data_IF_553878075773
#
_entry.id   IF_553878075773
#
_cell.length_a   1.000
_cell.length_b   1.000
_cell.length_c   1.000
_cell.angle_alpha   90.00
_cell.angle_beta   90.00
_cell.angle_gamma   90.00
#
_symmetry.space_group_name_H-M   'P 1'
#
loop_
_entity.id
_entity.type
_entity.pdbx_description
1 polymer ?
#
# COMPACT_ATOMS: atom_id res chain seq x y z
N UNK A 1 16.40 15.59 -18.49
CA UNK A 1 17.46 15.31 -17.50
C UNK A 1 17.09 15.03 -15.98
N UNK A 2 17.85 14.69 -15.59
CA UNK A 2 17.18 14.30 -14.22
C UNK A 2 17.83 15.57 -12.55
N UNK A 3 17.13 16.01 -11.91
CA UNK A 3 17.56 16.87 -11.07
C UNK A 3 17.61 16.00 -9.36
N UNK A 4 18.56 16.32 -9.28
CA UNK A 4 18.72 15.06 -7.48
C UNK A 4 18.23 16.48 -6.06
N UNK A 5 17.54 16.36 -5.90
CA UNK A 5 16.70 16.99 -4.20
C UNK A 5 17.38 16.13 -3.24
N UNK A 6 18.20 16.84 -2.72
CA UNK A 6 18.91 16.04 -1.06
C UNK A 6 17.65 17.00 -0.11
N UNK A 7 17.38 15.92 1.00
CA UNK A 7 16.60 16.52 2.03
C UNK A 7 16.87 16.14 3.81
N UNK A 8 17.39 16.69 3.83
CA UNK A 8 17.68 16.29 5.86
C UNK A 8 17.08 15.71 6.12
N UNK A 9 17.24 14.33 6.60
CA UNK A 9 16.54 13.47 7.48
C UNK A 9 15.94 14.03 8.56
N UNK A 10 16.46 15.07 9.31
CA UNK A 10 16.02 15.55 10.32
C UNK A 10 14.76 16.37 10.16
N UNK A 11 14.63 17.31 8.76
CA UNK A 11 13.44 17.53 8.64
C UNK A 11 12.14 16.50 8.35
N UNK A 12 12.40 15.29 7.76
CA UNK A 12 11.39 14.25 7.41
C UNK A 12 11.05 14.09 8.45
N UNK A 13 12.04 13.27 9.90
CA UNK A 13 11.70 13.01 11.15
C UNK A 13 10.80 14.51 11.89
N UNK A 14 11.11 15.41 12.04
CA UNK A 14 10.53 17.13 13.02
C UNK A 14 8.69 16.86 11.78
N UNK A 15 9.05 16.01 10.59
CA UNK A 15 7.52 16.45 9.88
C UNK A 15 6.61 15.62 10.38
N UNK A 16 7.36 14.14 10.41
CA UNK A 16 6.58 12.99 11.09
C UNK A 16 6.53 12.74 12.47
N UNK A 17 6.84 13.40 13.32
CA UNK A 17 6.58 13.64 14.98
C UNK A 17 5.59 14.95 14.51
N UNK A 18 5.89 15.86 14.36
CA UNK A 18 4.35 16.75 14.54
C UNK A 18 3.09 16.25 13.69
N UNK A 19 3.29 15.30 12.72
CA UNK A 19 2.23 14.55 12.63
C UNK A 19 1.50 13.68 13.79
N UNK A 20 2.23 13.27 14.42
CA UNK A 20 1.76 12.03 15.37
C UNK A 20 1.49 12.79 16.83
N UNK A 21 1.98 14.03 16.50
CA UNK A 21 1.61 14.89 18.15
C UNK A 21 0.35 15.86 17.78
N UNK A 22 0.20 16.01 16.21
CA UNK A 22 -1.16 17.13 16.20
C UNK A 22 -2.48 16.15 16.52
N UNK A 23 -2.75 15.07 16.76
CA UNK A 23 -3.52 14.14 16.83
C UNK A 23 -5.25 14.03 16.05
N UNK A 24 -4.47 14.93 14.29
CA UNK A 24 -5.42 15.17 13.41
C UNK A 24 -5.71 14.22 13.24
N UNK A 25 -7.23 14.01 13.61
CA UNK A 25 -8.42 13.27 12.40
C UNK A 25 -7.83 12.81 11.09
N UNK A 26 -8.13 11.99 10.56
CA UNK A 26 -7.71 11.51 8.82
C UNK A 26 -8.45 12.92 7.69
N UNK A 27 -8.74 13.89 8.01
CA UNK A 27 -9.24 15.05 7.42
C UNK A 27 -8.83 16.56 8.20
N UNK A 28 -7.99 16.65 8.40
CA UNK A 28 -7.49 17.90 8.84
C UNK A 28 -8.37 19.10 7.91
N UNK A 29 -8.72 19.53 8.59
CA UNK A 29 -8.90 21.37 8.00
C UNK A 29 -7.97 21.98 7.29
N UNK A 30 -6.56 21.86 7.39
CA UNK A 30 -5.43 22.43 7.22
C UNK A 30 -4.31 21.43 7.15
N UNK A 31 -3.54 21.25 6.23
CA UNK A 31 -2.28 20.35 5.84
C UNK A 31 -1.20 21.09 5.94
N UNK A 32 -0.61 21.14 7.16
CA UNK A 32 0.52 21.76 7.15
C UNK A 32 1.58 20.69 6.95
N UNK A 33 1.45 19.40 6.94
CA UNK A 33 2.06 18.57 6.46
C UNK A 33 3.61 18.73 5.21
N UNK A 34 4.33 18.47 5.20
CA UNK A 34 5.60 18.50 4.06
C UNK A 34 5.55 17.66 3.24
N UNK A 35 5.76 16.96 3.64
CA UNK A 35 6.14 15.23 3.39
C UNK A 35 4.83 14.07 3.60
N UNK A 36 4.93 13.05 2.42
CA UNK A 36 3.79 12.36 2.68
C UNK A 36 2.87 12.29 2.59
N UNK A 37 1.85 13.35 1.87
CA UNK A 37 0.72 13.62 1.68
C UNK A 37 0.15 12.53 0.92
N UNK A 38 -1.28 12.41 1.12
CA UNK A 38 -2.26 11.03 0.51
C UNK A 38 -3.64 12.08 0.60
N UNK A 39 -4.44 11.96 -0.23
CA UNK A 39 -6.49 12.10 0.06
C UNK A 39 -6.34 13.52 0.12
N UNK A 40 -5.18 14.54 -1.28
CA UNK A 40 -5.82 15.59 -0.98
C UNK A 40 -7.80 16.10 -1.51
N UNK A 41 -7.92 17.20 -1.52
CA UNK A 41 -8.86 18.03 -1.51
C UNK A 41 -8.94 18.34 -3.04
N UNK A 42 -9.49 18.79 -3.95
CA UNK A 42 -9.57 19.24 -5.37
C UNK A 42 -8.90 20.94 -5.14
N UNK A 43 -9.66 21.28 -3.93
CA UNK A 43 -9.21 22.76 -4.03
C UNK A 43 -7.47 22.96 -3.38
N UNK A 44 -7.19 21.51 -3.21
CA UNK A 44 -5.82 22.03 -3.13
C UNK A 44 -4.53 22.25 -3.56
N UNK A 45 -4.64 20.93 -4.98
CA UNK A 45 -4.18 20.80 -5.84
C UNK A 45 -4.20 21.79 -6.79
N UNK A 46 -5.69 22.26 -7.13
CA UNK A 46 -5.52 22.95 -8.73
C UNK A 46 -5.15 24.33 -8.75
N UNK A 47 -4.63 25.17 -7.74
CA UNK A 47 -3.34 25.95 -8.26
C UNK A 47 -1.91 25.55 -8.32
N UNK A 48 -1.86 24.33 -8.28
CA UNK A 48 -0.46 24.10 -8.63
C UNK A 48 -0.93 22.98 -9.82
N UNK A 49 -1.68 22.15 -10.28
CA UNK A 49 -2.15 21.63 -11.39
C UNK A 49 -3.54 22.15 -12.27
N UNK A 50 -3.80 23.02 -12.42
CA UNK A 50 -5.38 23.13 -13.24
C UNK A 50 -5.56 22.23 -13.74
N UNK A 51 -7.05 22.04 -14.15
CA UNK A 51 -7.45 21.25 -14.89
C UNK A 51 -7.74 22.04 -16.26
N UNK A 52 -7.64 21.64 -17.47
CA UNK A 52 -8.21 22.26 -18.69
C UNK A 52 -8.66 20.99 -19.35
N UNK A 53 -9.41 21.28 -20.83
CA UNK A 53 -9.90 20.63 -21.25
C UNK A 53 -9.31 18.87 -22.00
N UNK A 54 -8.50 19.04 -21.53
CA UNK A 54 -7.85 17.51 -21.83
C UNK A 54 -7.24 16.66 -20.26
N UNK A 55 -7.39 17.77 -19.42
CA UNK A 55 -6.77 17.37 -17.63
C UNK A 55 -8.04 17.27 -17.04
N UNK A 56 -8.64 16.57 -16.18
CA UNK A 56 -9.15 16.67 -15.09
C UNK A 56 -8.54 15.93 -13.88
N UNK A 57 -8.89 16.31 -12.36
CA UNK A 57 -8.81 15.55 -11.18
C UNK A 57 -9.57 14.92 -10.85
N UNK A 58 -9.51 13.23 -10.70
CA UNK A 58 -10.15 12.02 -10.59
C UNK A 58 -9.57 11.52 -9.19
N UNK A 59 -10.41 10.44 -8.32
CA UNK A 59 -10.06 9.65 -8.03
C UNK A 59 -10.12 8.55 -8.75
N UNK A 60 -8.80 7.70 -9.16
CA UNK A 60 -8.43 6.69 -10.10
C UNK A 60 -9.16 5.49 -9.47
N UNK A 61 -9.60 4.58 -10.29
CA UNK A 61 -10.23 3.41 -9.79
C UNK A 61 -9.21 2.25 -9.48
N UNK A 62 -9.72 1.41 -8.87
CA UNK A 62 -8.77 0.49 -7.99
C UNK A 62 -7.67 -0.64 -8.85
N UNK A 63 -8.73 -0.70 -9.73
CA UNK A 63 -8.97 -2.37 -10.61
C UNK A 63 -7.23 -2.31 -11.00
N UNK A 64 -7.38 -0.98 -12.37
CA UNK A 64 -5.66 -1.37 -12.67
C UNK A 64 -4.62 -1.69 -12.04
N UNK A 65 -4.61 -1.46 -10.68
CA UNK A 65 -3.67 -1.38 -9.49
C UNK A 65 -3.85 -2.78 -8.82
N UNK A 66 -4.47 -3.52 -9.20
CA UNK A 66 -4.94 -4.77 -8.27
C UNK A 66 -3.86 -5.66 -8.16
N UNK A 67 -3.56 -5.69 -7.40
CA UNK A 67 -1.46 -6.70 -6.98
C UNK A 67 -1.52 -7.72 -8.03
N UNK A 68 -2.79 -8.39 -7.55
CA UNK A 68 -2.72 -10.02 -8.39
C UNK A 68 -2.64 -9.30 -10.15
N UNK A 69 -3.05 -8.63 -10.41
CA UNK A 69 -2.68 -8.23 -12.33
C UNK A 69 -1.19 -8.02 -12.24
N UNK A 70 -0.38 -7.39 -11.57
CA UNK A 70 0.61 -6.94 -11.85
C UNK A 70 1.80 -8.55 -11.11
N UNK A 71 1.41 -9.31 -10.43
CA UNK A 71 1.88 -10.26 -9.61
C UNK A 71 2.91 -10.81 -10.36
N UNK A 72 2.59 -11.70 -11.79
CA UNK A 72 3.82 -12.12 -12.34
C UNK A 72 4.96 -11.41 -12.97
N UNK A 73 4.05 -9.95 -12.74
CA UNK A 73 5.80 -9.43 -13.27
C UNK A 73 6.41 -9.13 -12.18
N UNK A 74 5.66 -8.85 -10.49
CA UNK A 74 6.67 -8.97 -9.29
C UNK A 74 7.59 -9.74 -9.24
N UNK A 75 6.62 -11.29 -9.29
CA UNK A 75 7.44 -12.45 -9.01
C UNK A 75 8.49 -12.13 -9.59
N UNK A 76 8.33 -12.25 -10.61
CA UNK A 76 9.26 -12.38 -11.99
C UNK A 76 10.88 -11.63 -11.81
N UNK A 77 10.58 -10.31 -11.24
CA UNK A 77 11.20 -9.06 -10.99
C UNK A 77 11.67 -9.69 -9.76
N UNK A 78 11.28 -10.34 -8.42
CA UNK A 78 11.71 -10.80 -7.71
C UNK A 78 12.44 -12.19 -7.61
N UNK A 79 12.50 -12.93 -9.02
CA UNK A 79 13.04 -14.03 -8.92
C UNK A 79 12.18 -15.04 -8.41
N UNK A 80 11.03 -14.71 -7.64
CA UNK A 80 10.10 -15.69 -6.87
C UNK A 80 10.14 -17.11 -7.98
N UNK A 81 9.75 -18.35 -7.14
CA UNK A 81 9.67 -19.10 -8.00
C UNK A 81 7.77 -19.55 -7.78
N UNK A 82 7.52 -20.58 -8.46
CA UNK A 82 6.08 -20.52 -8.54
C UNK A 82 5.95 -21.40 -6.74
N UNK A 83 6.78 -22.39 -6.38
CA UNK A 83 6.67 -22.60 -4.90
C UNK A 83 6.80 -21.27 -3.85
N UNK A 84 7.24 -20.04 -3.93
CA UNK A 84 7.39 -18.96 -3.37
C UNK A 84 6.43 -17.64 -3.65
N UNK A 85 5.26 -18.29 -4.23
CA UNK A 85 4.13 -17.06 -4.29
C UNK A 85 3.06 -17.81 -4.75
N UNK A 86 2.18 -17.09 -4.05
CA UNK A 86 0.10 -17.83 -4.45
C UNK A 86 -0.46 -16.81 -3.89
N UNK A 87 -1.59 -17.22 -5.11
CA UNK A 87 -2.64 -16.42 -5.29
C UNK A 87 -3.79 -17.19 -4.85
N UNK A 88 -4.32 -16.75 -3.76
CA UNK A 88 -5.87 -17.94 -3.71
C UNK A 88 -6.81 -16.70 -3.15
N UNK A 89 -8.48 -16.91 -2.64
CA UNK A 89 -8.90 -16.17 -2.13
C UNK A 89 -10.33 -16.45 -0.69
N UNK A 90 -10.08 -15.43 -0.35
CA UNK A 90 -10.78 -15.22 0.95
C UNK A 90 -12.21 -16.03 0.71
N UNK A 91 -13.13 -16.46 1.05
CA UNK A 91 -14.37 -16.69 0.74
C UNK A 91 -15.11 -15.74 1.48
N UNK A 92 -15.89 -15.17 0.19
CA UNK A 92 -16.96 -13.77 0.52
C UNK A 92 -17.81 -13.69 1.97
N UNK A 93 -17.76 -14.91 2.38
CA UNK A 93 -18.41 -15.25 3.70
C UNK A 93 -17.69 -14.72 5.21
N UNK A 94 -16.57 -14.77 4.65
CA UNK A 94 -15.41 -14.43 5.89
C UNK A 94 -15.65 -12.97 6.12
N UNK A 95 -15.90 -12.35 5.17
CA UNK A 95 -15.67 -10.89 4.74
C UNK A 95 -16.47 -9.83 6.47
N UNK A 96 -17.40 -10.67 6.95
CA UNK A 96 -18.14 -10.21 8.02
C UNK A 96 -17.41 -10.59 8.93
N UNK A 97 -17.34 -11.85 9.56
CA UNK A 97 -16.19 -12.16 10.22
C UNK A 97 -14.67 -11.20 10.30
N UNK A 98 -13.82 -11.55 9.29
CA UNK A 98 -13.03 -10.18 9.26
C UNK A 98 -12.80 -8.98 9.58
N UNK A 99 -14.69 -8.39 9.22
CA UNK A 99 -14.91 -7.10 9.81
C UNK A 99 -15.28 -6.67 11.22
N UNK A 100 -15.67 -7.90 12.16
CA UNK A 100 -16.10 -8.28 13.26
C UNK A 100 -14.78 -8.69 14.06
N UNK A 101 -13.70 -9.20 13.89
CA UNK A 101 -12.27 -9.11 14.39
C UNK A 101 -11.43 -7.05 13.88
N UNK A 102 -12.22 -6.58 13.26
CA UNK A 102 -11.30 -5.12 13.09
C UNK A 102 -12.39 -4.04 14.23
N UNK A 103 -13.62 -4.69 14.07
CA UNK A 103 -14.31 -3.86 15.50
C UNK A 103 -14.06 -4.37 16.73
N UNK A 104 -14.04 -5.58 17.21
CA UNK A 104 -13.21 -6.01 18.42
C UNK A 104 -12.14 -5.24 18.28
N UNK A 105 -10.95 -5.31 17.66
CA UNK A 105 -9.84 -4.21 17.79
C UNK A 105 -9.37 -3.06 18.30
N UNK A 106 -10.45 -1.89 17.01
CA UNK A 106 -10.99 -0.69 17.67
C UNK A 106 -11.75 -0.50 18.38
N UNK A 107 -12.41 -1.59 19.51
CA UNK A 107 -13.13 -1.07 20.86
C UNK A 107 -12.39 -1.34 21.76
N UNK A 108 -11.47 -2.79 21.95
CA UNK A 108 -11.10 -2.83 22.53
C UNK A 108 -9.48 -3.14 22.90
N UNK A 109 -8.92 -3.16 21.60
CA UNK A 109 -7.60 -2.90 21.32
C UNK A 109 -6.85 -4.04 21.52
N UNK A 110 -7.63 -5.36 21.14
CA UNK A 110 -7.50 -6.72 21.06
C UNK A 110 -8.32 -7.23 20.33
N UNK A 111 -7.78 -8.84 20.01
CA UNK A 111 -8.94 -9.52 18.99
C UNK A 111 -8.93 -10.49 20.09
N UNK A 112 -10.37 -11.15 20.60
CA UNK A 112 -10.27 -12.54 21.35
C UNK A 112 -9.69 -13.68 20.20
N UNK A 113 -8.77 -14.43 21.10
CA UNK A 113 -8.36 -15.94 19.93
C UNK A 113 -9.34 -16.41 19.69
N UNK A 114 -10.87 -16.72 20.68
CA UNK A 114 -11.96 -17.12 20.15
C UNK A 114 -12.07 -17.11 18.62
N UNK A 115 -12.56 -15.45 18.21
CA UNK A 115 -12.60 -15.37 17.49
C UNK A 115 -11.92 -15.47 16.28
N UNK A 116 -10.66 -15.52 16.37
CA UNK A 116 -9.83 -15.72 15.47
C UNK A 116 -9.62 -17.60 14.84
N UNK A 117 -9.92 -18.13 15.79
CA UNK A 117 -10.27 -19.52 15.76
C UNK A 117 -11.33 -19.58 14.93
N UNK A 118 -12.49 -19.24 15.35
CA UNK A 118 -13.63 -19.14 14.59
C UNK A 118 -13.86 -18.81 12.74
N UNK A 119 -12.68 -17.76 12.99
CA UNK A 119 -12.89 -17.59 11.52
C UNK A 119 -11.60 -18.64 10.38
N UNK A 120 -10.60 -18.82 11.34
CA UNK A 120 -9.70 -20.12 10.77
C UNK A 120 -10.21 -21.40 10.34
N UNK A 121 -11.40 -21.82 11.58
CA UNK A 121 -12.00 -22.94 11.11
C UNK A 121 -13.01 -22.90 10.42
N UNK A 122 -13.61 -21.89 9.95
CA UNK A 122 -14.75 -21.48 8.94
C UNK A 122 -13.85 -21.17 7.47
N UNK A 123 -13.02 -20.91 7.26
CA UNK A 123 -11.55 -20.56 6.18
C UNK A 123 -11.41 -22.05 5.46
N UNK A 124 -10.64 -22.62 6.70
CA UNK A 124 -10.45 -24.24 6.63
C UNK A 124 -11.38 -25.23 6.37
N UNK A 125 -12.61 -24.90 6.62
CA UNK A 125 -13.65 -25.59 5.76
C UNK A 125 -14.06 -25.85 4.51
N UNK A 126 -13.18 -24.58 3.96
CA UNK A 126 -13.61 -24.88 2.17
C UNK A 126 -12.06 -25.07 1.75
N UNK A 127 -12.63 -25.39 0.59
CA UNK A 127 -11.44 -26.13 -0.27
C UNK A 127 -10.69 -25.23 -0.18
N UNK A 128 -10.59 -23.89 -0.63
CA UNK A 128 -9.57 -23.09 -1.03
C UNK A 128 -8.90 -22.40 0.38
N UNK A 129 -9.32 -22.59 1.57
CA UNK A 129 -8.59 -21.77 2.86
C UNK A 129 -8.09 -23.22 2.79
N UNK A 130 -8.24 -24.68 2.97
CA UNK A 130 -7.12 -25.90 3.03
C UNK A 130 -6.07 -25.79 1.94
N UNK A 131 -6.01 -25.24 1.08
CA UNK A 131 -5.04 -25.19 0.10
C UNK A 131 -4.16 -23.47 0.66
N UNK A 132 -4.96 -22.79 0.75
CA UNK A 132 -4.35 -21.37 1.59
C UNK A 132 -3.56 -21.97 3.16
N UNK A 133 -4.17 -22.29 3.96
CA UNK A 133 -3.43 -23.17 5.44
C UNK A 133 -2.08 -23.83 5.18
N UNK A 134 -1.99 -24.81 4.16
CA UNK A 134 -0.74 -25.40 3.71
C UNK A 134 0.58 -24.43 3.63
N UNK A 135 0.49 -23.08 3.35
CA UNK A 135 1.51 -22.72 3.29
C UNK A 135 1.80 -21.87 4.52
N UNK A 136 0.97 -21.94 5.50
CA UNK A 136 1.39 -21.24 6.56
C UNK A 136 1.51 -22.87 8.01
N UNK A 137 2.59 -23.60 7.74
CA UNK A 137 2.89 -24.92 8.62
C UNK A 137 3.96 -24.46 9.46
N UNK A 138 3.73 -23.22 10.30
CA UNK A 138 4.73 -22.95 11.27
C UNK A 138 6.40 -22.45 11.28
N UNK A 139 7.09 -22.66 9.84
CA UNK A 139 8.02 -22.38 9.92
C UNK A 139 8.92 -21.60 8.05
N UNK A 140 7.54 -21.63 7.25
CA UNK A 140 7.43 -20.53 6.28
C UNK A 140 6.93 -19.85 6.88
N UNK A 141 7.95 -18.35 6.36
CA UNK A 141 8.07 -17.32 6.52
C UNK A 141 7.33 -16.36 4.94
N UNK A 142 6.07 -15.73 5.28
CA UNK A 142 5.24 -15.42 4.55
C UNK A 142 4.70 -13.88 4.36
N UNK A 143 5.20 -12.78 3.23
CA UNK A 143 4.47 -11.83 3.25
C UNK A 143 3.06 -11.79 2.76
N UNK A 144 1.74 -11.58 3.34
CA UNK A 144 0.64 -11.50 3.20
C UNK A 144 -0.11 -10.03 2.76
N UNK A 145 -1.02 -10.32 1.68
CA UNK A 145 -1.17 -9.06 1.25
C UNK A 145 -2.96 -8.99 0.49
N UNK A 146 -3.58 -8.32 0.34
CA UNK A 146 -4.75 -8.11 -0.89
C UNK A 146 -4.06 -6.92 -1.74
N UNK A 147 -5.46 -7.30 -2.88
CA UNK A 147 -4.69 -6.53 -4.11
C UNK A 147 -4.57 -5.14 -3.79
N UNK A 148 -5.38 -4.38 -2.51
CA UNK A 148 -5.25 -3.04 -2.93
C UNK A 148 -3.97 -2.68 -1.46
N UNK A 149 -3.67 -3.58 -0.53
CA UNK A 149 -3.18 -2.85 0.22
C UNK A 149 -2.90 -4.52 1.24
N UNK A 150 -1.47 -3.98 1.35
CA UNK A 150 -0.83 -5.25 3.06
C UNK A 150 -1.31 -4.47 4.39
N UNK A 151 -1.28 -5.62 5.51
CA UNK A 151 -1.73 -5.33 6.54
C UNK A 151 -0.72 -4.72 7.66
N UNK A 152 -0.15 -3.81 7.00
CA UNK A 152 1.52 -3.34 7.57
C UNK A 152 1.15 -2.35 8.42
N UNK A 153 -0.28 -2.13 8.78
CA UNK A 153 -1.07 -0.61 9.99
C UNK A 153 -1.25 -2.02 10.65
N UNK A 154 -1.14 -3.33 10.78
CA UNK A 154 -2.05 -3.76 11.86
C UNK A 154 -1.04 -3.74 12.97
N UNK A 155 -1.10 -3.25 14.26
CA UNK A 155 -0.48 -3.79 15.58
C UNK A 155 0.05 -4.32 15.92
N UNK A 156 -1.07 -6.01 15.83
CA UNK A 156 -0.56 -7.49 15.81
C UNK A 156 0.62 -7.75 14.96
N UNK A 157 1.52 -7.38 14.59
CA UNK A 157 2.87 -7.20 13.98
C UNK A 157 2.41 -7.56 12.22
N UNK A 158 1.65 -6.66 11.39
CA UNK A 158 1.49 -6.00 10.32
C UNK A 158 2.85 -5.72 9.43
N UNK A 159 4.01 -5.57 10.41
CA UNK A 159 4.99 -5.52 9.72
C UNK A 159 6.27 -6.77 9.73
N UNK A 160 5.77 -7.86 10.20
CA UNK A 160 6.71 -8.89 10.57
C UNK A 160 6.00 -10.46 9.13
N UNK A 161 6.52 -11.05 8.88
CA UNK A 161 5.99 -12.14 7.97
C UNK A 161 5.03 -13.18 9.44
N UNK A 162 3.88 -14.12 8.20
CA UNK A 162 3.25 -14.39 8.74
C UNK A 162 3.65 -16.17 8.45
N UNK A 163 3.67 -16.67 9.66
CA UNK A 163 3.96 -18.34 9.30
C UNK A 163 2.77 -19.21 9.84
N UNK A 164 1.90 -18.71 10.53
CA UNK A 164 0.95 -20.07 10.59
C UNK A 164 -0.96 -19.11 10.41
N UNK A 165 -1.57 -19.58 10.09
CA UNK A 165 -3.03 -18.98 9.37
C UNK A 165 -4.22 -18.04 10.26
N UNK A 166 -3.58 -18.32 11.87
CA UNK A 166 -4.32 -17.58 12.98
C UNK A 166 -3.35 -16.19 12.79
N UNK A 167 -2.09 -15.75 12.57
CA UNK A 167 -1.75 -14.53 12.29
C UNK A 167 -2.13 -14.36 11.34
N UNK A 168 -2.33 -14.67 10.28
CA UNK A 168 -2.79 -14.03 9.10
C UNK A 168 -4.10 -13.39 9.13
N UNK A 169 -5.40 -14.21 9.69
CA UNK A 169 -6.52 -13.57 10.46
C UNK A 169 -6.29 -12.71 11.17
N UNK A 170 -4.98 -12.34 12.18
CA UNK A 170 -5.22 -11.57 13.26
C UNK A 170 -5.03 -10.31 12.70
N UNK A 171 -3.86 -10.70 11.78
CA UNK A 171 -3.30 -9.45 10.62
C UNK A 171 -4.22 -8.44 10.23
N UNK A 172 -5.19 -9.53 9.11
CA UNK A 172 -6.15 -8.93 8.56
C UNK A 172 -7.00 -8.47 9.24
N UNK A 173 -7.52 -9.12 10.14
CA UNK A 173 -8.70 -8.32 11.00
C UNK A 173 -8.52 -7.47 11.93
N UNK A 174 -6.99 -6.73 12.21
CA UNK A 174 -6.60 -5.51 13.23
C UNK A 174 -6.41 -4.28 12.40
N UNK A 175 -6.45 -4.77 10.66
CA UNK A 175 -5.78 -3.70 9.64
C UNK A 175 -6.76 -2.58 9.16
N UNK A 176 -6.45 -1.16 9.77
CA UNK A 176 -7.52 -0.32 9.07
C UNK A 176 -7.53 0.05 7.36
N UNK A 177 -6.50 -0.77 6.66
CA UNK A 177 -6.02 -1.11 5.25
C UNK A 177 -6.94 -1.87 5.56
N UNK A 178 -6.73 -2.95 5.44
CA UNK A 178 -7.75 -4.34 5.08
C UNK A 178 -9.18 -4.34 5.34
N UNK A 179 -9.65 -3.21 6.54
CA UNK A 179 -10.98 -2.71 6.38
C UNK A 179 -11.47 -2.26 5.64
N UNK A 180 -10.51 -1.33 4.73
CA UNK A 180 -11.21 -0.32 3.84
C UNK A 180 -11.01 -0.93 2.37
N UNK A 181 -9.73 -2.30 2.75
CA UNK A 181 -10.14 -3.02 1.04
C UNK A 181 -11.82 -3.76 1.13
N UNK A 182 -11.93 -4.54 2.36
CA UNK A 182 -13.10 -5.38 1.97
C UNK A 182 -14.45 -4.21 2.01
N UNK A 183 -14.44 -3.33 3.03
CA UNK A 183 -16.27 -2.12 2.22
C UNK A 183 -15.75 -1.73 1.25
N UNK A 184 -14.84 -1.16 0.45
CA UNK A 184 -14.50 -1.11 -0.97
C UNK A 184 -14.99 -2.05 -1.84
N UNK A 185 -14.68 -3.35 -1.80
CA UNK A 185 -15.07 -5.04 -2.59
C UNK A 185 -16.58 -4.55 -2.34
N UNK A 186 -17.08 -5.12 -0.93
CA UNK A 186 -18.55 -4.70 -0.75
C UNK A 186 -19.62 -4.25 -1.43
N UNK A 187 -19.23 -2.83 -1.58
CA UNK A 187 -19.63 -1.71 -2.12
C UNK A 187 -19.68 -2.09 -3.66
N UNK A 188 -18.50 -2.18 -3.94
CA UNK A 188 -18.41 -1.91 -5.44
C UNK A 188 -18.90 -3.24 -6.13
N UNK A 189 -19.10 -4.90 -5.18
CA UNK A 189 -19.80 -5.84 -5.61
C UNK A 189 -20.88 -5.46 -5.45
N UNK A 190 -21.77 -4.88 -4.73
CA UNK A 190 -23.50 -4.53 -4.50
C UNK A 190 -23.41 -3.30 -5.70
N UNK A 191 -22.66 -2.45 -6.03
CA UNK A 191 -23.06 -1.57 -7.33
C UNK A 191 -22.99 -2.35 -8.49
N UNK A 192 -22.30 -3.57 -8.75
CA UNK A 192 -22.01 -3.99 -10.21
C UNK A 192 -22.75 -5.47 -10.05
N UNK A 193 -23.91 -5.71 -9.53
CA UNK A 193 -24.62 -6.63 -8.92
C UNK A 193 -23.72 -7.78 -8.89
N UNK A 194 -22.07 -7.93 -8.39
CA UNK A 194 -21.28 -9.45 -9.09
C UNK A 194 -21.19 -9.72 -7.06
N UNK A 195 -20.82 -11.08 -7.17
CA UNK A 195 -19.90 -11.67 -5.69
C UNK A 195 -18.99 -10.70 -5.90
N UNK A 196 -18.70 -10.75 -4.22
CA UNK A 196 -17.29 -10.53 -3.74
C UNK A 196 -15.99 -11.03 -4.40
N UNK A 197 -14.98 -10.52 -4.42
CA UNK A 197 -13.90 -11.28 -4.74
C UNK A 197 -12.66 -10.48 -3.81
N UNK A 198 -12.04 -11.89 -3.22
CA UNK A 198 -11.17 -11.05 -1.85
C UNK A 198 -10.12 -11.65 -1.99
N UNK A 199 -9.37 -11.63 -3.02
CA UNK A 199 -7.90 -11.83 -3.38
C UNK A 199 -6.56 -11.78 -1.87
N UNK A 200 -6.21 -12.81 -1.71
CA UNK A 200 -4.76 -13.09 -0.93
C UNK A 200 -4.01 -13.50 -1.56
N UNK A 201 -2.91 -12.48 -1.48
CA UNK A 201 -1.41 -12.90 -2.15
C UNK A 201 -0.64 -12.74 -1.19
N UNK A 202 0.24 -14.11 -1.30
CA UNK A 202 1.39 -14.89 0.04
C UNK A 202 2.73 -15.23 -0.86
N UNK A 203 3.53 -14.30 -0.87
CA UNK A 203 4.52 -14.31 -0.99
C UNK A 203 5.78 -14.58 -0.43
N UNK A 204 6.72 -15.12 -0.23
CA UNK A 204 7.78 -16.17 0.72
C UNK A 204 8.62 -14.60 0.86
N UNK A 205 8.85 -14.46 2.26
CA UNK A 205 9.40 -13.45 3.15
C UNK A 205 10.98 -13.42 2.39
N UNK A 206 11.13 -12.22 2.13
CA UNK A 206 12.56 -11.90 2.03
C UNK A 206 12.98 -11.16 3.00
N UNK A 207 14.26 -11.73 4.40
CA UNK A 207 14.89 -11.01 4.87
C UNK A 207 16.07 -10.25 4.18
N UNK A 208 16.11 -10.17 3.08
CA UNK A 208 16.88 -9.45 2.66
C UNK A 208 16.08 -7.95 2.27
N UNK A 209 15.04 -7.78 2.00
CA UNK A 209 14.32 -6.93 1.72
C UNK A 209 14.59 -5.46 2.88
N UNK A 210 15.16 -4.92 2.26
CA UNK A 210 15.84 -3.55 3.20
C UNK A 210 15.06 -1.77 2.42
N UNK A 211 14.10 -2.26 3.27
CA UNK A 211 13.30 -0.51 2.89
C UNK A 211 14.44 0.97 2.95
N UNK A 212 15.56 1.08 3.37
CA UNK A 212 15.82 1.93 3.20
C UNK A 212 16.68 2.30 1.67
N UNK A 213 16.26 1.04 0.86
CA UNK A 213 16.39 0.99 -0.95
C UNK A 213 15.03 0.98 -1.34
N UNK A 214 14.10 1.01 -0.80
CA UNK A 214 13.02 1.10 -1.81
C UNK A 214 12.48 2.29 -2.06
N UNK A 215 12.15 2.77 -3.06
CA UNK A 215 12.07 3.77 -3.96
C UNK A 215 10.27 3.86 -4.99
N UNK A 216 9.80 5.19 -4.16
CA UNK A 216 8.78 5.54 -5.34
C UNK A 216 8.83 6.17 -6.62
N UNK A 217 8.32 5.32 -7.62
CA UNK A 217 8.33 6.11 -8.90
C UNK A 217 7.40 6.66 -9.24
N UNK A 218 6.89 8.39 -9.66
CA UNK A 218 5.33 8.36 -10.14
C UNK A 218 5.37 8.87 -11.24
N UNK A 219 4.60 8.42 -11.92
CA UNK A 219 4.02 8.40 -13.40
C UNK A 219 3.04 8.88 -13.78
N UNK A 220 2.63 10.16 -14.03
CA UNK A 220 1.54 11.00 -14.87
C UNK A 220 0.96 10.22 -15.45
N UNK A 221 -0.37 10.85 -15.93
CA UNK A 221 -0.95 10.15 -16.89
C UNK A 221 -0.49 10.65 -18.11
N UNK A 222 0.15 10.15 -19.06
CA UNK A 222 0.94 10.70 -20.63
C UNK A 222 -0.81 11.31 -21.21
N UNK A 223 -0.61 12.49 -21.52
CA UNK A 223 -1.87 13.67 -22.45
C UNK A 223 -2.41 13.32 -23.50
N UNK A 224 -2.18 11.36 -23.45
CA UNK A 224 -2.52 11.16 -25.11
C UNK A 224 -2.84 9.80 -24.96
N UNK A 225 -2.56 9.35 -23.98
CA UNK A 225 -2.76 7.35 -24.05
C UNK A 225 -3.14 6.52 -22.76
N UNK A 226 -3.05 7.42 -21.74
CA UNK A 226 -3.79 6.17 -20.37
C UNK A 226 -4.34 7.71 -19.89
N UNK A 227 -5.83 6.99 -19.49
CA UNK A 227 -6.68 7.42 -18.58
C UNK A 227 -6.30 8.20 -17.39
N UNK A 228 -4.97 7.06 -16.72
CA UNK A 228 -4.69 7.02 -15.59
C UNK A 228 -3.60 7.20 -15.45
N UNK A 229 -2.32 7.89 -14.78
CA UNK A 229 -0.99 7.74 -14.17
C UNK A 229 -0.81 6.63 -13.41
N UNK A 230 0.46 5.96 -12.59
CA UNK A 230 0.17 5.44 -11.87
C UNK A 230 1.33 5.70 -11.53
N UNK A 231 1.89 5.39 -9.88
CA UNK A 231 2.85 5.10 -8.95
C UNK A 231 3.61 3.21 -9.02
N UNK A 232 4.63 3.53 -8.68
CA UNK A 232 4.95 2.10 -8.46
C UNK A 232 6.25 1.87 -7.57
N UNK A 233 6.50 0.97 -6.92
CA UNK A 233 7.45 1.13 -5.90
C UNK A 233 8.83 -0.22 -6.07
N UNK A 234 9.75 -0.13 -5.91
CA UNK A 234 10.88 -0.37 -6.60
C UNK A 234 11.78 -0.70 -5.13
N UNK A 235 12.31 -1.55 -5.54
CA UNK A 235 13.62 -2.15 -4.61
C UNK A 235 15.20 -2.31 -5.08
N UNK A 236 16.19 -1.50 -4.55
CA UNK A 236 17.02 -1.21 -5.17
C UNK A 236 18.11 -2.42 -4.39
N UNK A 237 18.73 -3.96 -5.26
CA UNK A 237 19.22 -4.96 -4.55
C UNK A 237 20.76 -4.33 -4.93
N UNK A 238 22.08 -4.93 -4.10
CA UNK A 238 23.18 -4.95 -4.45
C UNK A 238 23.15 -5.40 -5.98
N UNK A 239 24.41 -4.61 -5.90
CA UNK A 239 24.72 -4.50 -7.77
C UNK A 239 23.64 -4.35 -8.68
N UNK A 240 22.89 -3.58 -8.07
CA UNK A 240 21.82 -1.97 -9.32
C UNK A 240 20.49 -3.13 -9.48
N UNK A 241 20.58 -4.12 -9.12
CA UNK A 241 19.18 -5.48 -9.18
C UNK A 241 17.75 -4.53 -8.94
N UNK A 242 17.53 -3.98 -9.94
CA UNK A 242 15.93 -3.24 -9.56
C UNK A 242 14.59 -4.61 -9.28
N UNK A 243 14.19 -4.41 -8.67
CA UNK A 243 12.91 -5.34 -8.38
C UNK A 243 11.68 -4.71 -8.21
N UNK A 244 10.28 -4.95 -8.86
CA UNK A 244 9.10 -4.29 -8.46
C UNK A 244 8.58 -5.05 -7.44
N UNK A 245 7.80 -3.73 -6.54
CA UNK A 245 7.09 -4.61 -5.54
C UNK A 245 5.52 -4.39 -5.43
N UNK A 246 5.33 -2.91 -5.95
CA UNK A 246 4.17 -2.63 -5.39
C UNK A 246 3.42 -1.75 -7.19
N UNK A 247 2.48 -1.79 -7.21
CA UNK A 247 1.80 -1.04 -8.16
C UNK A 247 1.06 0.16 -7.36
N UNK A 248 0.77 1.33 -7.56
CA UNK A 248 -0.40 2.01 -6.83
C UNK A 248 -1.04 2.69 -7.69
N UNK A 249 -2.18 3.27 -7.14
CA UNK A 249 -2.68 4.75 -8.21
C UNK A 249 -2.00 6.13 -8.13
N UNK A 250 -2.15 6.69 -9.09
CA UNK A 250 -1.41 7.92 -8.85
C UNK A 250 -2.53 9.07 -8.82
N UNK A 251 -2.21 10.64 -8.65
CA UNK A 251 -2.41 11.98 -8.03
C UNK A 251 -2.68 11.82 -6.57
N UNK A 252 -2.96 13.74 -6.46
CA UNK A 252 -3.37 14.05 -5.22
C UNK A 252 -4.36 13.87 -4.60
N UNK A 253 -5.58 13.23 -5.58
CA UNK A 253 -6.79 12.80 -4.97
C UNK A 253 -6.25 11.11 -4.58
N UNK A 254 -5.68 10.97 -4.68
CA UNK A 254 -5.68 8.80 -4.62
C UNK A 254 -5.28 8.93 -2.99
N UNK A 255 -5.55 7.80 -2.66
CA UNK A 255 -4.39 6.97 -1.12
C UNK A 255 -3.33 7.39 -1.46
N UNK A 256 -2.32 7.41 -2.73
CA UNK A 256 -1.01 7.16 -2.61
C UNK A 256 -0.01 8.27 -2.13
N UNK A 257 0.57 7.97 -1.11
CA UNK A 257 1.42 8.47 -0.29
C UNK A 257 2.57 9.61 -1.01
N UNK A 258 3.03 10.96 -1.13
CA UNK A 258 3.82 11.16 -1.91
C UNK A 258 5.45 11.25 -1.61
N UNK A 259 5.45 10.51 -0.28
CA UNK A 259 7.12 9.98 0.47
C UNK A 259 7.56 11.31 0.49
N UNK A 260 8.86 11.44 -0.43
CA UNK A 260 9.54 12.92 -0.05
C UNK A 260 8.81 14.18 -0.88
N UNK A 261 8.15 13.95 -1.15
CA UNK A 261 7.27 15.50 -1.93
C UNK A 261 5.72 15.40 -0.94
N UNK A 262 5.13 16.55 -1.57
CA UNK A 262 3.87 16.85 -1.54
C UNK A 262 2.73 17.38 -2.63
N UNK A 263 2.06 16.40 -2.47
CA UNK A 263 1.21 16.72 -3.97
C UNK A 263 0.82 18.06 -4.23
N UNK A 264 0.77 18.86 -3.30
CA UNK A 264 -0.19 20.21 -3.61
C UNK A 264 0.72 21.49 -3.94
N UNK A 265 2.23 21.09 -3.12
CA UNK A 265 3.39 22.02 -3.51
C UNK A 265 4.33 21.57 -4.42
N UNK A 266 4.06 20.36 -4.51
CA UNK A 266 5.22 19.67 -5.63
C UNK A 266 4.66 19.27 -6.58
N UNK A 267 3.56 19.31 -6.76
CA UNK A 267 1.92 18.65 -7.83
C UNK A 267 2.61 19.30 -9.30
N UNK A 268 2.98 20.27 -9.47
CA UNK A 268 3.81 20.80 -11.19
C UNK A 268 4.77 19.69 -11.09
N UNK A 269 5.85 19.35 -10.16
CA UNK A 269 6.84 18.12 -10.70
C UNK A 269 6.46 16.72 -10.50
N UNK A 270 5.36 16.42 -9.70
CA UNK A 270 5.15 15.52 -9.77
C UNK A 270 3.94 15.07 -10.86
N UNK A 271 3.14 15.83 -11.71
CA UNK A 271 2.70 15.93 -12.77
C UNK A 271 3.50 16.17 -14.82
N UNK A 272 4.35 16.65 -14.31
CA UNK A 272 5.59 16.65 -15.01
C UNK A 272 5.24 17.66 -15.71
N UNK A 273 4.88 18.92 -15.45
CA UNK A 273 4.10 19.99 -16.01
C UNK A 273 5.62 21.43 -16.21
N UNK A 274 6.77 20.81 -15.54
CA UNK A 274 8.08 21.89 -15.10
C UNK A 274 9.23 21.08 -16.24
N UNK A 275 8.31 21.22 -17.53
CA UNK A 275 9.82 21.14 -18.84
C UNK A 275 9.95 19.53 -19.12
N UNK A 276 9.27 18.35 -17.95
CA UNK A 276 10.16 17.14 -18.43
C UNK A 276 11.16 16.43 -17.51
N UNK A 277 11.62 17.22 -16.77
CA UNK A 277 12.59 17.50 -15.90
C UNK A 277 12.44 16.33 -14.93
N UNK A 278 12.96 15.32 -14.46
CA UNK A 278 12.79 14.44 -13.52
C UNK A 278 13.10 14.40 -12.10
N UNK A 279 12.89 14.67 -10.89
CA UNK A 279 13.31 14.93 -10.03
C UNK A 279 13.69 13.38 -8.99
N UNK A 280 14.50 13.69 -8.47
CA UNK A 280 14.93 12.29 -7.43
C UNK A 280 15.30 12.83 -6.26
N UNK A 281 14.24 12.83 -5.35
CA UNK A 281 14.39 12.71 -3.77
C UNK A 281 15.36 12.08 -3.44
N UNK A 282 15.15 12.27 -2.21
CA UNK A 282 16.54 11.42 -1.05
C UNK A 282 16.83 12.52 0.07
N UNK A 283 16.88 11.25 1.29
CA UNK A 283 16.93 11.60 2.49
C UNK A 283 19.09 10.86 2.87
N UNK A 284 19.50 11.71 3.21
CA UNK A 284 21.05 11.38 3.35
C UNK A 284 20.90 11.70 4.74
N UNK A 285 21.75 11.08 5.59
CA UNK A 285 22.03 10.92 7.30
C UNK A 285 23.52 11.70 6.63
N UNK A 286 23.66 12.79 8.17
CA UNK A 286 24.88 13.17 7.79
C UNK A 286 25.89 12.29 8.56
N UNK A 287 26.92 12.06 7.38
CA UNK A 287 27.97 11.27 8.02
C UNK A 287 28.24 11.35 9.43
N UNK A 288 28.56 10.83 10.61
CA UNK A 288 29.08 11.14 11.59
C UNK A 288 30.49 11.12 11.46
N UNK A 289 31.21 12.28 11.70
CA UNK A 289 32.46 11.89 11.42
C UNK A 289 33.24 10.74 10.88
N UNK A 290 33.91 10.67 9.97
CA UNK A 290 35.03 9.93 9.47
C UNK A 290 35.42 10.74 9.04
N UNK A 291 36.27 11.65 10.20
CA UNK A 291 37.94 11.88 10.11
C UNK A 291 38.54 10.45 10.18
#
# INVERSE_FOLDING_TARGET
>A
KMRIRTIPYAEVAADAAAIQASQDTPHPSTRSQRFCTAQHLLADILPSVPESATFTHETPPWTPYAYTLWQPLIARSQRLRAADSAVAQIPSFLCDDLLRCHAAWVAMDRVRQTLVDEVVEAWTATRAGREVARLFDGERKWFVRLDQMSPKDSPLGGKLPCTTLEEVVMRLGSSMRVYGCLLREREDALREGREMRIPIVCNRWDEGMDAAREFRVFVPPPGARMSYGFSFDVIVKEGGVVQVVEINPFGALSGCGACLFNWARDGRVLYGLDGGEVEFAVTLEEAEGRE
#
